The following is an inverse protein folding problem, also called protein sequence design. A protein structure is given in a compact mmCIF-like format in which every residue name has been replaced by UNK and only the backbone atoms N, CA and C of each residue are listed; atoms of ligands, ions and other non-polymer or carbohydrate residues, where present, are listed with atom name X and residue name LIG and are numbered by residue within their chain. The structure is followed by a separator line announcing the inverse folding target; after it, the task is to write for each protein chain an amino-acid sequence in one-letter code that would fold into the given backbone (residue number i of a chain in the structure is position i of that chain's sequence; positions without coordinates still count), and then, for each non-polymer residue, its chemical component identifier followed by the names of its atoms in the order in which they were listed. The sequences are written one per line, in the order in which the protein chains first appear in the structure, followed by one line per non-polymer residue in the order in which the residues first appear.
data_IF_101848117737
#
_entry.id   IF_101848117737
#
_cell.length_a   1.000
_cell.length_b   1.000
_cell.length_c   1.000
_cell.angle_alpha   90.00
_cell.angle_beta   90.00
_cell.angle_gamma   90.00
#
_symmetry.space_group_name_H-M   'P 1'
#
loop_
_entity.id
_entity.type
_entity.pdbx_description
1 polymer ?
#
# COMPACT_ATOMS: atom_id res chain seq x y z
N UNK A 1 17.22 -25.49 -35.26
CA UNK A 1 16.42 -24.77 -34.65
C UNK A 1 15.77 -24.62 -32.99
N UNK A 2 15.73 -25.88 -32.31
CA UNK A 2 15.48 -25.95 -31.43
C UNK A 2 16.02 -25.27 -30.01
N UNK A 3 17.22 -25.45 -30.35
CA UNK A 3 18.24 -24.73 -28.83
C UNK A 3 18.15 -23.37 -28.92
N UNK A 4 17.70 -22.46 -29.61
CA UNK A 4 16.97 -20.88 -29.53
C UNK A 4 15.84 -20.37 -28.68
N UNK A 5 14.88 -21.88 -29.00
CA UNK A 5 13.72 -21.68 -28.29
C UNK A 5 13.81 -22.09 -26.97
N UNK A 6 14.43 -22.76 -26.23
CA UNK A 6 15.00 -23.22 -24.98
C UNK A 6 15.82 -22.26 -24.08
N UNK A 7 16.58 -21.71 -24.96
CA UNK A 7 17.15 -20.33 -24.27
C UNK A 7 15.97 -19.26 -24.24
N UNK A 8 15.39 -18.76 -25.12
CA UNK A 8 14.08 -17.87 -24.73
C UNK A 8 13.30 -18.01 -23.45
N UNK A 9 13.20 -19.59 -23.44
CA UNK A 9 12.41 -19.47 -22.27
C UNK A 9 12.75 -19.78 -21.36
N UNK A 10 13.98 -20.23 -20.82
CA UNK A 10 14.82 -20.25 -19.64
C UNK A 10 14.99 -18.76 -19.62
N UNK A 11 15.25 -18.03 -20.06
CA UNK A 11 15.90 -16.58 -20.10
C UNK A 11 14.44 -15.75 -19.47
N UNK A 12 12.89 -16.06 -19.92
CA UNK A 12 11.48 -15.64 -19.44
C UNK A 12 11.29 -16.00 -18.11
N UNK A 13 11.42 -17.19 -17.66
CA UNK A 13 11.36 -18.18 -16.20
C UNK A 13 12.29 -17.32 -15.31
N UNK A 14 13.82 -17.06 -15.79
CA UNK A 14 15.03 -16.55 -14.95
C UNK A 14 14.06 -15.23 -14.85
N UNK A 15 13.88 -14.22 -15.21
CA UNK A 15 13.33 -13.03 -15.47
C UNK A 15 12.21 -12.64 -14.49
N UNK A 16 11.21 -13.85 -14.43
CA UNK A 16 10.42 -13.73 -13.69
C UNK A 16 10.32 -14.38 -12.64
N UNK A 17 11.44 -15.33 -12.24
CA UNK A 17 11.73 -15.56 -11.00
C UNK A 17 12.79 -14.22 -10.16
N UNK A 18 13.21 -13.67 -10.83
CA UNK A 18 14.34 -12.38 -10.53
C UNK A 18 13.19 -11.76 -10.16
N UNK A 19 12.05 -11.50 -10.84
CA UNK A 19 10.66 -10.08 -10.64
C UNK A 19 9.83 -10.68 -9.03
N UNK A 20 9.92 -12.05 -8.88
CA UNK A 20 8.88 -12.44 -8.48
C UNK A 20 9.98 -12.32 -6.91
N UNK A 21 11.08 -12.61 -6.36
CA UNK A 21 12.17 -12.38 -5.66
C UNK A 21 12.16 -10.88 -5.26
N UNK A 22 12.05 -10.18 -6.21
CA UNK A 22 11.92 -8.84 -5.96
C UNK A 22 10.75 -8.61 -5.14
N UNK A 23 9.47 -8.82 -5.57
CA UNK A 23 8.24 -8.63 -5.24
C UNK A 23 7.98 -9.02 -3.69
N UNK A 24 8.89 -10.45 -3.23
CA UNK A 24 8.79 -11.14 -2.00
C UNK A 24 9.07 -9.90 -1.30
N UNK A 25 10.84 -8.87 -1.31
CA UNK A 25 10.88 -8.13 -0.36
C UNK A 25 10.18 -7.24 0.27
N UNK A 26 9.21 -6.51 -1.22
CA UNK A 26 8.43 -5.32 -0.65
C UNK A 26 7.56 -5.90 0.48
N UNK A 27 7.22 -6.61 0.07
CA UNK A 27 5.49 -7.88 1.19
C UNK A 27 6.50 -8.06 2.73
N UNK A 28 7.39 -8.14 2.73
CA UNK A 28 8.16 -8.31 4.29
C UNK A 28 8.45 -6.63 4.80
N UNK A 29 8.28 -5.55 4.26
CA UNK A 29 8.38 -4.55 4.79
C UNK A 29 7.09 -3.85 5.13
N UNK A 30 5.71 -4.09 4.36
CA UNK A 30 4.34 -3.79 4.10
C UNK A 30 4.00 -4.78 6.21
N UNK A 31 4.30 -6.06 5.86
CA UNK A 31 4.05 -6.95 7.33
C UNK A 31 4.50 -6.06 8.19
N UNK A 32 5.52 -6.19 8.37
CA UNK A 32 6.77 -5.55 9.85
C UNK A 32 6.00 -4.16 10.26
N UNK A 33 6.58 -3.26 9.39
CA UNK A 33 6.33 -1.83 10.08
C UNK A 33 5.11 -1.29 10.41
N UNK A 34 3.97 -1.53 9.54
CA UNK A 34 2.33 -0.67 9.38
C UNK A 34 1.79 -1.29 10.87
N UNK A 35 1.97 -2.83 11.07
CA UNK A 35 1.31 -3.34 11.89
C UNK A 35 2.03 -2.98 13.37
N UNK A 36 3.44 -2.97 13.98
CA UNK A 36 4.36 -2.71 14.92
C UNK A 36 3.68 -1.27 15.25
N UNK A 37 3.95 -0.45 14.10
CA UNK A 37 3.66 0.92 14.33
C UNK A 37 2.44 1.05 14.99
N UNK A 38 1.45 0.41 14.69
CA UNK A 38 0.21 0.72 15.09
C UNK A 38 -0.09 -0.03 16.70
N UNK A 39 0.76 -1.23 16.94
CA UNK A 39 0.95 -1.68 18.34
C UNK A 39 1.56 -0.79 19.20
N UNK A 40 2.30 0.16 18.59
CA UNK A 40 2.80 1.05 19.38
C UNK A 40 1.95 2.05 19.96
N UNK A 41 1.59 2.71 19.28
CA UNK A 41 0.56 3.73 19.55
C UNK A 41 -0.55 3.06 20.74
N UNK A 42 -0.81 2.05 20.24
CA UNK A 42 -2.24 1.32 21.25
C UNK A 42 -1.35 1.01 22.83
N UNK A 43 -0.05 0.46 22.57
CA UNK A 43 0.62 0.01 24.07
C UNK A 43 1.24 0.88 24.79
N UNK A 44 1.77 2.56 24.09
CA UNK A 44 1.87 3.26 25.17
C UNK A 44 0.89 3.74 26.19
N UNK A 45 0.38 3.45 27.53
CA UNK A 45 -0.25 3.49 28.45
C UNK A 45 -0.63 4.76 29.16
N UNK A 46 -0.28 5.86 27.90
CA UNK A 46 -1.30 7.41 27.66
C UNK A 46 -1.47 7.44 26.39
N UNK A 47 -2.68 7.10 26.21
CA UNK A 47 -3.83 6.91 25.03
C UNK A 47 -3.56 8.26 24.06
N UNK A 48 -2.88 8.10 23.17
CA UNK A 48 -2.25 8.85 22.02
C UNK A 48 -1.26 10.08 22.51
N UNK A 49 -0.27 9.27 23.38
CA UNK A 49 1.24 10.68 23.23
C UNK A 49 1.80 10.23 22.10
N UNK A 50 1.61 11.54 21.46
CA UNK A 50 2.67 11.90 20.33
C UNK A 50 3.51 10.68 19.21
N UNK A 51 2.59 10.26 18.38
CA UNK A 51 2.85 9.71 17.51
C UNK A 51 1.38 9.88 16.52
N UNK A 52 1.38 10.40 15.71
CA UNK A 52 -0.27 10.48 14.60
C UNK A 52 -0.15 8.93 14.60
N UNK A 53 -1.50 8.43 15.12
CA UNK A 53 -2.34 7.19 14.58
C UNK A 53 -2.53 7.05 13.73
N UNK A 54 -1.19 5.98 12.62
CA UNK A 54 -1.38 5.68 11.43
C UNK A 54 -2.41 4.99 11.07
N UNK A 55 -2.90 5.91 10.53
CA UNK A 55 -4.79 5.46 9.82
C UNK A 55 -5.06 4.14 9.06
N UNK A 56 -5.93 3.27 9.86
CA UNK A 56 -6.31 1.93 9.71
C UNK A 56 -5.84 1.97 7.90
N UNK A 57 -6.69 2.96 7.00
CA UNK A 57 -6.80 3.36 5.85
C UNK A 57 -5.39 3.60 4.93
N UNK A 58 -4.74 3.93 5.96
CA UNK A 58 -3.12 4.01 5.08
C UNK A 58 -2.55 2.32 5.02
N UNK A 59 -2.92 1.40 5.79
CA UNK A 59 -2.15 0.20 6.05
C UNK A 59 -2.84 -0.79 5.23
N UNK A 60 -4.69 -0.31 4.47
CA UNK A 60 -5.03 -0.98 3.73
C UNK A 60 -5.05 -0.60 1.99
N UNK A 61 -4.47 0.94 2.31
CA UNK A 61 -3.74 1.04 0.80
C UNK A 61 -2.80 0.91 0.53
N UNK A 62 -1.76 0.40 1.51
CA UNK A 62 -0.64 -0.02 0.84
C UNK A 62 -0.84 -1.55 0.78
N UNK A 63 -1.78 -2.34 2.02
CA UNK A 63 -1.89 -3.86 1.22
C UNK A 63 -2.75 -3.86 0.24
N UNK A 64 -3.43 -3.23 -0.44
CA UNK A 64 -4.34 -2.98 -1.34
C UNK A 64 -3.04 -2.94 -2.80
N UNK A 65 -2.57 -1.73 -2.75
CA UNK A 65 -1.13 -1.68 -3.60
C UNK A 65 -0.50 -2.75 -4.11
N UNK A 66 -0.08 -3.58 -2.73
CA UNK A 66 0.78 -4.89 -2.98
C UNK A 66 0.33 -5.95 -3.90
N UNK A 67 -0.97 -6.02 -3.50
CA UNK A 67 -2.08 -7.17 -3.88
C UNK A 67 -2.05 -6.60 -4.95
N UNK A 68 -2.11 -5.49 -5.76
CA UNK A 68 -2.60 -4.92 -7.42
C UNK A 68 -1.42 -5.12 -7.76
N UNK A 69 -0.08 -4.64 -7.49
CA UNK A 69 1.51 -4.91 -8.14
C UNK A 69 1.77 -6.58 -8.22
N UNK A 70 0.89 -8.14 -7.61
CA UNK A 70 1.65 -8.80 -7.19
C UNK A 70 0.03 -9.59 -8.67
N UNK A 71 -0.67 -9.06 -8.78
CA UNK A 71 -2.01 -8.84 -9.80
C UNK A 71 -1.29 -8.70 -11.12
N UNK A 72 -1.06 -7.53 -11.37
CA UNK A 72 0.02 -6.85 -12.27
C UNK A 72 1.04 -7.71 -13.09
N UNK A 73 1.82 -8.27 -12.44
CA UNK A 73 2.94 -8.77 -13.12
C UNK A 73 2.51 -10.24 -13.53
N UNK A 74 1.58 -10.56 -13.15
CA UNK A 74 1.11 -12.35 -13.17
C UNK A 74 0.04 -11.62 -14.56
N UNK A 75 -0.28 -11.02 -15.12
CA UNK A 75 -0.94 -10.70 -16.29
C UNK A 75 -0.12 -10.07 -17.15
N UNK A 76 0.78 -9.12 -17.05
CA UNK A 76 1.99 -9.17 -17.75
C UNK A 76 2.52 -10.92 -18.48
N UNK A 77 2.68 -11.10 -17.05
CA UNK A 77 3.78 -12.41 -17.53
C UNK A 77 2.54 -13.11 -18.60
N UNK A 78 1.45 -13.20 -18.55
CA UNK A 78 -0.09 -13.69 -19.11
C UNK A 78 0.07 -13.66 -21.28
N UNK A 79 0.33 -12.31 -20.95
CA UNK A 79 0.58 -11.46 -22.17
C UNK A 79 1.80 -11.79 -22.79
N UNK A 80 2.88 -11.89 -22.48
CA UNK A 80 4.39 -12.53 -22.48
C UNK A 80 3.89 -13.96 -23.83
N UNK A 81 3.12 -14.64 -22.80
CA UNK A 81 3.14 -15.68 -23.32
C UNK A 81 2.07 -15.87 -24.26
N UNK A 82 1.03 -15.02 -24.75
CA UNK A 82 0.10 -15.26 -25.76
C UNK A 82 0.98 -14.38 -27.02
N UNK A 83 1.79 -13.73 -26.41
CA UNK A 83 2.51 -13.01 -27.67
C UNK A 83 3.39 -14.18 -28.09
N UNK A 84 4.66 -14.77 -27.14
CA UNK A 84 5.31 -16.32 -27.65
C UNK A 84 4.22 -17.30 -28.52
N UNK A 85 3.22 -17.42 -28.19
CA UNK A 85 1.79 -18.47 -28.88
C UNK A 85 1.80 -17.86 -30.08
N UNK A 86 1.77 -16.58 -30.61
CA UNK A 86 1.13 -16.90 -31.72
C UNK A 86 2.80 -16.55 -32.78
N UNK A 87 3.83 -16.15 -31.94
CA UNK A 87 4.67 -16.05 -33.11
C UNK A 87 5.46 -17.44 -33.31
N UNK A 88 5.34 -18.10 -32.13
CA UNK A 88 5.49 -19.99 -32.26
C UNK A 88 4.51 -20.73 -33.09
N UNK A 89 3.70 -20.00 -33.64
CA UNK A 89 2.41 -20.95 -34.30
C UNK A 89 2.67 -21.50 -35.93
N UNK A 90 3.66 -20.73 -36.51
CA UNK A 90 4.63 -20.93 -37.41
C UNK A 90 3.67 -21.36 -38.84
N UNK A 91 2.48 -20.64 -38.73
CA UNK A 91 1.48 -20.68 -39.85
C UNK A 91 0.30 -21.43 -39.70
N UNK A 92 0.34 -22.08 -38.16
CA UNK A 92 -1.02 -22.83 -38.12
C UNK A 92 -2.12 -22.19 -37.88
N UNK A 93 -3.43 -22.06 -38.09
CA UNK A 93 -4.14 -21.03 -37.72
C UNK A 93 -4.84 -21.25 -36.62
N UNK A 94 -5.18 -21.77 -36.54
CA UNK A 94 -5.99 -22.57 -34.87
C UNK A 94 -5.05 -22.03 -33.53
N UNK A 95 -4.06 -22.67 -33.83
CA UNK A 95 -2.88 -21.54 -32.91
C UNK A 95 -2.48 -20.39 -33.01
N UNK A 96 -2.30 -19.25 -34.08
CA UNK A 96 -2.72 -17.97 -34.01
C UNK A 96 -4.31 -17.65 -33.87
N UNK A 97 -5.29 -18.13 -33.65
CA UNK A 97 -6.51 -17.87 -33.54
C UNK A 97 -6.58 -17.87 -31.85
N UNK A 98 -5.68 -19.28 -31.23
CA UNK A 98 -5.93 -19.09 -29.83
C UNK A 98 -4.82 -18.05 -29.11
N UNK A 99 -3.82 -17.55 -29.96
CA UNK A 99 -3.25 -16.88 -29.24
C UNK A 99 -3.46 -15.49 -29.63
N UNK A 100 -4.36 -15.14 -30.27
CA UNK A 100 -5.50 -13.75 -30.84
C UNK A 100 -6.18 -13.73 -29.85
N UNK A 101 -6.88 -14.82 -29.33
CA UNK A 101 -8.07 -14.92 -28.09
C UNK A 101 -6.94 -14.39 -26.80
N UNK A 102 -6.25 -15.44 -26.35
CA UNK A 102 -5.61 -14.48 -25.48
C UNK A 102 -5.04 -13.26 -25.29
N UNK A 103 -4.44 -12.96 -26.10
CA UNK A 103 -3.69 -11.39 -25.84
C UNK A 103 -5.23 -10.62 -25.86
N UNK A 104 -6.44 -10.73 -26.15
CA UNK A 104 -7.53 -9.72 -25.97
C UNK A 104 -7.63 -9.80 -24.93
N UNK A 105 -7.76 -11.20 -24.10
CA UNK A 105 -8.09 -11.05 -22.82
C UNK A 105 -7.29 -10.87 -21.69
N UNK A 106 -5.65 -10.79 -22.17
CA UNK A 106 -4.46 -10.40 -21.50
C UNK A 106 -4.41 -8.02 -21.69
N UNK A 107 -4.71 -7.64 -22.86
CA UNK A 107 -4.79 -6.54 -22.52
C UNK A 107 -6.39 -5.85 -21.88
N UNK A 108 -7.47 -6.36 -22.01
CA UNK A 108 -8.70 -5.89 -20.84
C UNK A 108 -7.67 -6.27 -19.48
N UNK A 109 -7.51 -7.22 -18.45
CA UNK A 109 -6.52 -7.74 -17.59
C UNK A 109 -5.81 -6.22 -17.12
N UNK A 110 -4.69 -5.97 -18.15
CA UNK A 110 -3.81 -4.89 -17.69
C UNK A 110 -4.49 -3.45 -17.57
N UNK A 111 -5.84 -3.06 -18.70
CA UNK A 111 -6.37 -2.28 -18.67
C UNK A 111 -7.40 -2.19 -17.40
N UNK A 112 -7.71 -3.30 -16.56
CA UNK A 112 -8.52 -3.35 -15.15
C UNK A 112 -7.07 -2.96 -14.30
N UNK A 113 -6.31 -3.59 -14.22
CA UNK A 113 -4.95 -2.58 -13.25
C UNK A 113 -4.27 -1.44 -13.42
N UNK A 114 -4.54 -0.69 -14.67
CA UNK A 114 -4.54 0.37 -14.84
C UNK A 114 -5.49 1.41 -13.84
N UNK A 115 -6.57 0.64 -14.34
CA UNK A 115 -7.69 1.28 -13.40
C UNK A 115 -7.97 1.67 -12.34
N UNK A 116 -7.85 0.30 -11.67
CA UNK A 116 -7.40 -0.06 -10.08
C UNK A 116 -7.01 0.83 -9.23
N UNK A 117 -5.33 0.88 -9.99
CA UNK A 117 -4.30 1.62 -9.44
C UNK A 117 -4.58 3.14 -9.35
N UNK A 118 -5.36 3.71 -10.56
CA UNK A 118 -5.68 4.92 -10.89
C UNK A 118 -6.69 5.37 -9.34
N UNK A 119 -7.61 4.78 -9.34
CA UNK A 119 -8.80 4.77 -7.93
C UNK A 119 -8.01 4.71 -6.76
N UNK A 120 -7.03 3.86 -6.36
CA UNK A 120 -6.77 3.76 -5.15
C UNK A 120 -5.38 4.76 -4.95
N UNK A 121 -5.00 5.17 -6.04
CA UNK A 121 -3.97 6.61 -5.76
C UNK A 121 -5.23 8.06 -5.59
N UNK A 122 -6.26 8.40 -6.40
CA UNK A 122 -7.12 8.82 -5.72
C UNK A 122 -7.75 9.03 -4.31
N UNK A 123 -8.11 7.64 -3.94
CA UNK A 123 -8.54 7.65 -2.49
C UNK A 123 -7.35 7.92 -1.65
N UNK A 124 -6.49 7.64 -1.74
CA UNK A 124 -5.19 7.84 -0.95
C UNK A 124 -5.14 9.75 -0.57
N UNK A 125 -4.90 10.04 -2.01
CA UNK A 125 -4.55 11.60 -1.67
C UNK A 125 -5.77 12.17 -1.16
N UNK A 126 -7.57 11.97 -1.23
CA UNK A 126 -8.35 12.79 -0.68
C UNK A 126 -8.13 12.34 0.61
N UNK A 127 -7.94 11.35 0.75
CA UNK A 127 -7.55 10.73 2.56
C UNK A 127 -6.90 11.65 3.41
N UNK A 128 -5.93 11.60 2.68
CA UNK A 128 -5.05 12.22 3.31
C UNK A 128 -5.16 14.22 3.48
N UNK A 129 -5.61 14.56 2.45
CA UNK A 129 -5.92 16.21 2.39
C UNK A 129 -7.43 15.91 3.26
N UNK A 130 -8.04 15.23 3.41
CA UNK A 130 -9.02 15.56 4.92
C UNK A 130 -8.18 15.42 6.51
N UNK A 131 -6.87 14.24 6.64
CA UNK A 131 -6.45 14.89 7.73
C UNK A 131 -5.46 16.56 7.66
N UNK A 132 -5.57 17.15 6.28
CA UNK A 132 -4.80 18.66 6.79
C UNK A 132 -6.01 19.37 7.46
N UNK A 133 -7.54 19.20 7.22
CA UNK A 133 -8.29 19.60 8.13
C UNK A 133 -8.16 18.81 9.40
N UNK A 134 -6.67 19.12 10.18
CA UNK A 134 -6.72 19.48 11.74
C UNK A 134 -7.75 20.56 12.10
N UNK A 135 -9.19 20.31 13.18
CA UNK A 135 -9.78 20.88 13.15
C UNK A 135 -8.44 21.89 14.11
N UNK A 136 -8.66 23.35 14.12
CA UNK A 136 -7.28 24.02 14.57
C UNK A 136 -7.87 24.05 16.53
N UNK A 137 -6.77 23.37 17.29
CA UNK A 137 -6.72 22.74 18.21
C UNK A 137 -7.94 21.74 18.45
N UNK A 138 -7.75 20.61 19.02
CA UNK A 138 -8.46 19.97 19.98
C UNK A 138 -8.47 20.78 21.14
N UNK A 139 -9.85 21.46 21.18
CA UNK A 139 -10.09 22.41 22.34
C UNK A 139 -9.27 22.39 23.52
N UNK A 140 -7.86 23.42 23.83
CA UNK A 140 -7.11 23.13 24.60
C UNK A 140 -8.23 23.32 25.92
N UNK A 141 -8.74 22.87 26.91
CA UNK A 141 -9.35 22.99 27.89
C UNK A 141 -8.04 23.56 28.74
N UNK A 142 -7.29 24.70 28.73
CA UNK A 142 -7.00 24.93 29.28
C UNK A 142 -7.31 26.81 30.04
N UNK A 143 -8.06 26.03 30.99
CA UNK A 143 -8.74 26.40 32.52
C UNK A 143 -7.26 26.39 32.78
N UNK A 144 -6.18 27.54 32.18
CA UNK A 144 -4.99 28.54 33.34
C UNK A 144 -3.62 27.42 33.65
N UNK A 145 -3.36 26.32 32.53
CA UNK A 145 -2.47 25.72 32.98
C UNK A 145 -1.10 25.73 33.41
N UNK A 146 -0.72 27.43 33.14
CA UNK A 146 0.72 28.57 33.46
C UNK A 146 0.41 28.52 35.57
N UNK A 147 -0.47 28.78 35.41
CA UNK A 147 -0.83 29.53 36.67
C UNK A 147 -1.61 28.44 37.51
N UNK A 148 -2.13 27.22 37.18
CA UNK A 148 -2.47 26.54 38.23
C UNK A 148 -1.08 24.95 38.11
N UNK A 149 -0.36 24.99 37.28
CA UNK A 149 0.95 24.04 37.42
C UNK A 149 1.98 24.96 38.14
N UNK A 150 1.95 26.15 38.06
CA UNK A 150 2.83 26.95 39.39
C UNK A 150 1.96 26.69 40.55
N UNK A 151 0.83 26.80 40.79
CA UNK A 151 0.23 26.36 42.27
C UNK A 151 0.45 25.30 42.54
N UNK A 152 0.44 24.23 41.64
CA UNK A 152 0.38 22.77 42.33
C UNK A 152 1.94 22.30 42.80
N UNK A 153 2.78 23.02 41.75
CA UNK A 153 3.95 22.69 41.97
C UNK A 153 4.81 23.61 43.52
N UNK A 154 4.47 24.36 43.85
CA UNK A 154 4.67 25.32 44.71
C UNK A 154 3.53 24.32 46.67
N UNK A 155 3.13 23.11 45.86
CA UNK A 155 2.38 22.44 46.99
C UNK A 155 1.07 22.81 47.01
N UNK A 156 0.31 23.18 46.47
CA UNK A 156 -1.05 23.62 46.65
C UNK A 156 -2.11 22.51 46.02
N UNK A 157 -3.07 22.22 46.47
CA UNK A 157 -4.19 21.41 46.31
C UNK A 157 -4.61 21.74 45.63
N UNK A 158 -5.45 20.79 44.40
CA UNK A 158 -6.42 21.04 43.09
C UNK A 158 -8.06 21.51 43.36
N UNK A 159 -8.36 21.92 44.71
CA UNK A 159 -9.23 22.53 45.08
C UNK A 159 -8.68 24.09 45.65
N UNK A 160 -8.06 24.72 45.88
CA UNK A 160 -7.29 25.82 46.07
C UNK A 160 -6.98 26.23 44.81
N UNK A 161 -6.04 25.73 43.66
CA UNK A 161 -5.59 26.49 42.27
C UNK A 161 -7.10 26.56 41.59
N UNK A 162 -8.02 25.93 41.51
CA UNK A 162 -9.42 25.61 40.67
C UNK A 162 -10.35 26.97 41.16
N UNK A 163 -10.23 27.77 42.10
CA UNK A 163 -10.83 28.75 42.38
C UNK A 163 -10.55 30.00 41.86
N UNK A 164 -9.08 30.18 41.34
CA UNK A 164 -8.51 31.37 41.31
C UNK A 164 -8.56 32.20 39.26
N UNK A 165 -10.04 31.12 39.19
CA UNK A 165 -10.46 31.20 37.63
C UNK A 165 -11.46 32.07 37.53
#
# INVERSE_FOLDING_TARGET
MKKHKKNFLTLYILITILFLGYSFVDFAKVNAQDFTQQLKTFANKSGAGDTIPTDPRIVVAQLVKFLLGMIGIMFFAYSVYAGYLIMSSAGDEEKVKKGKSTLRTGIIGIFVIMSAYSILALVSSVALNATQDKPPAYFDYDIGTSEYDACIASGGTVSSCSRGL
#
